data_IF_440542869407
#
_entry.id   IF_440542869407
#
_cell.length_a   1.000
_cell.length_b   1.000
_cell.length_c   1.000
_cell.angle_alpha   90.00
_cell.angle_beta   90.00
_cell.angle_gamma   90.00
#
_symmetry.space_group_name_H-M   'P 1'
#
loop_
_entity.id
_entity.type
_entity.pdbx_description
1 polymer ?
#
# COMPACT_ATOMS: atom_id res chain seq x y z
N UNK A 1 28.05 6.60 16.32
CA UNK A 1 27.34 6.19 14.85
C UNK A 1 25.88 5.36 15.75
N UNK A 2 24.48 5.88 15.93
CA UNK A 2 23.37 5.13 15.69
C UNK A 2 23.54 4.16 14.51
N UNK A 3 23.66 3.22 15.04
CA UNK A 3 23.55 2.02 14.03
C UNK A 3 21.92 1.53 13.83
N UNK A 4 21.44 2.54 12.75
CA UNK A 4 20.18 1.86 12.35
C UNK A 4 19.80 0.66 11.83
N UNK A 5 19.53 -0.46 13.05
CA UNK A 5 19.35 -1.76 12.29
C UNK A 5 18.32 -2.14 11.28
N UNK A 6 17.94 -1.32 10.60
CA UNK A 6 17.19 -1.46 9.09
C UNK A 6 18.46 -2.20 8.03
N UNK A 7 17.57 -3.16 7.77
CA UNK A 7 18.13 -4.73 6.41
C UNK A 7 16.95 -3.83 5.22
N UNK A 8 18.16 -3.62 4.56
CA UNK A 8 17.94 -3.01 3.35
C UNK A 8 16.96 -4.04 2.24
N UNK A 9 17.64 -5.31 2.33
CA UNK A 9 16.81 -6.75 1.89
C UNK A 9 15.52 -6.63 2.38
N UNK A 10 15.12 -6.32 3.90
CA UNK A 10 13.90 -6.55 4.79
C UNK A 10 13.06 -5.34 4.36
N UNK A 11 13.52 -4.02 3.83
CA UNK A 11 12.61 -2.88 3.72
C UNK A 11 12.48 -3.60 2.00
N UNK A 12 12.45 -4.41 1.19
CA UNK A 12 12.41 -4.31 -0.10
C UNK A 12 11.40 -5.76 0.00
N UNK A 13 11.38 -6.52 0.57
CA UNK A 13 10.59 -7.52 1.11
C UNK A 13 9.50 -7.33 1.35
N UNK A 14 9.10 -5.49 3.00
CA UNK A 14 8.02 -5.45 2.44
C UNK A 14 7.46 -4.26 1.86
N UNK A 15 7.92 -4.04 0.93
CA UNK A 15 7.36 -3.28 -0.10
C UNK A 15 6.49 -4.12 -1.04
N UNK A 16 7.33 -5.38 -1.28
CA UNK A 16 6.74 -6.34 -2.44
C UNK A 16 5.32 -6.80 -1.43
N UNK A 17 5.19 -6.97 -0.58
CA UNK A 17 4.08 -7.89 0.59
C UNK A 17 3.12 -6.24 0.73
N UNK A 18 3.73 -5.41 0.91
CA UNK A 18 2.75 -4.18 0.62
C UNK A 18 1.61 -4.43 -0.33
N UNK A 19 2.83 -4.26 -1.51
CA UNK A 19 1.81 -4.83 -2.84
C UNK A 19 0.80 -5.78 -3.45
N UNK A 20 1.74 -6.64 -2.50
CA UNK A 20 0.81 -8.22 -2.48
C UNK A 20 -0.56 -8.08 -2.00
N UNK A 21 -0.81 -7.57 -0.67
CA UNK A 21 -1.69 -7.18 0.12
C UNK A 21 -2.76 -5.90 -0.57
N UNK A 22 -2.31 -4.94 -1.44
CA UNK A 22 -2.58 -3.87 -2.12
C UNK A 22 -3.28 -4.75 -2.97
N UNK A 23 -3.52 -5.53 -3.83
CA UNK A 23 -4.02 -6.62 -4.83
C UNK A 23 -5.20 -7.21 -4.25
N UNK A 24 -5.03 -8.20 -2.97
CA UNK A 24 -5.77 -9.02 -2.54
C UNK A 24 -6.73 -7.65 -2.01
N UNK A 25 -6.75 -6.82 -1.65
CA UNK A 25 -7.66 -6.21 -0.96
C UNK A 25 -8.60 -5.75 -2.10
N UNK A 26 -7.99 -5.04 -3.32
CA UNK A 26 -8.50 -4.46 -4.66
C UNK A 26 -9.06 -5.93 -5.16
N UNK A 27 -8.75 -7.24 -5.73
CA UNK A 27 -9.55 -8.30 -5.50
C UNK A 27 -10.82 -8.53 -4.89
N UNK A 28 -10.63 -8.42 -3.97
CA UNK A 28 -11.95 -9.06 -2.37
C UNK A 28 -12.80 -8.18 -2.87
N UNK A 29 -12.55 -6.78 -2.66
CA UNK A 29 -13.07 -5.02 -2.92
C UNK A 29 -14.06 -5.09 -4.68
N UNK A 30 -13.45 -5.43 -5.52
CA UNK A 30 -14.10 -5.73 -6.57
C UNK A 30 -15.23 -7.07 -6.47
N UNK A 31 -14.96 -8.12 -6.18
CA UNK A 31 -15.81 -9.09 -5.38
C UNK A 31 -16.77 -8.48 -4.76
N UNK A 32 -16.38 -8.09 -3.86
CA UNK A 32 -17.82 -7.16 -2.72
C UNK A 32 -18.35 -6.58 -3.64
N UNK A 33 -18.46 -5.68 -4.66
CA UNK A 33 -18.79 -4.80 -5.73
C UNK A 33 -19.61 -5.05 -6.14
N UNK A 34 -19.24 -6.71 -7.21
CA UNK A 34 -19.99 -7.24 -7.89
C UNK A 34 -21.68 -8.27 -7.38
N UNK A 35 -21.07 -8.69 -6.16
CA UNK A 35 -22.44 -9.15 -5.22
C UNK A 35 -23.34 -8.09 -5.11
N UNK A 36 -22.74 -6.88 -4.71
CA UNK A 36 -23.63 -5.93 -4.05
C UNK A 36 -24.36 -5.23 -5.63
N UNK A 37 -23.91 -4.64 -6.42
CA UNK A 37 -24.30 -4.37 -7.75
C UNK A 37 -25.92 -5.42 -8.35
N UNK A 38 -25.32 -7.17 -8.43
CA UNK A 38 -26.45 -7.92 -8.24
C UNK A 38 -27.55 -7.66 -7.31
N UNK A 39 -27.15 -7.32 -5.77
CA UNK A 39 -27.71 -7.24 -4.97
C UNK A 39 -28.67 -6.23 -5.83
N UNK A 40 -28.33 -4.63 -5.81
CA UNK A 40 -29.50 -3.55 -5.99
C UNK A 40 -29.86 -3.94 -7.20
N UNK A 41 -29.31 -4.77 -8.36
CA UNK A 41 -30.03 -4.56 -9.45
C UNK A 41 -31.63 -5.94 -9.18
N UNK A 42 -31.14 -6.61 -8.55
CA UNK A 42 -32.02 -7.34 -8.18
C UNK A 42 -33.55 -7.37 -6.93
N UNK A 43 -33.46 -5.90 -6.33
CA UNK A 43 -33.78 -5.81 -5.17
C UNK A 43 -34.17 -4.33 -5.82
N UNK A 44 -35.74 -3.65 -4.57
CA UNK A 44 -36.05 -2.33 -5.09
C UNK A 44 -36.33 -2.03 -3.39
N UNK A 45 -36.99 -0.86 -3.34
CA UNK A 45 -36.91 -0.25 -2.46
C UNK A 45 -35.85 0.62 -1.33
N UNK A 46 -36.63 0.45 -0.36
CA UNK A 46 -35.14 1.48 0.77
C UNK A 46 -34.24 0.24 1.10
N UNK A 47 -34.06 -1.05 1.07
CA UNK A 47 -33.16 -1.49 0.86
C UNK A 47 -32.03 -1.44 0.30
N UNK A 48 -32.25 -1.06 -0.75
CA UNK A 48 -31.59 -0.77 -2.48
C UNK A 48 -30.64 0.44 -2.10
N UNK A 49 -31.31 1.24 -1.65
CA UNK A 49 -30.91 3.27 -0.91
C UNK A 49 -29.05 2.97 -0.24
N UNK A 50 -29.96 1.93 0.97
CA UNK A 50 -29.08 1.77 2.01
C UNK A 50 -27.62 1.01 1.46
N UNK A 51 -28.00 0.12 0.65
CA UNK A 51 -26.40 -1.01 -0.02
C UNK A 51 -26.14 -0.05 -0.85
N UNK A 52 -26.63 1.26 -1.82
CA UNK A 52 -25.79 2.16 -2.58
C UNK A 52 -25.01 2.92 -1.73
N UNK A 53 -25.92 3.45 -0.80
CA UNK A 53 -25.07 4.59 0.14
C UNK A 53 -23.79 4.07 0.97
N UNK A 54 -24.08 2.75 1.12
CA UNK A 54 -23.36 2.00 1.74
C UNK A 54 -21.78 1.64 0.79
N UNK A 55 -22.33 1.34 -0.57
CA UNK A 55 -21.26 1.37 -1.35
C UNK A 55 -20.26 2.28 -1.81
N UNK A 56 -20.71 3.35 -1.95
CA UNK A 56 -20.35 4.87 -2.14
C UNK A 56 -19.33 5.28 -0.98
N UNK A 57 -19.32 4.91 0.35
CA UNK A 57 -19.01 5.07 1.37
C UNK A 57 -17.55 4.19 1.42
N UNK A 58 -17.92 2.86 1.22
CA UNK A 58 -16.56 1.59 1.36
C UNK A 58 -15.46 1.94 0.17
N UNK A 59 -16.57 2.26 -1.12
CA UNK A 59 -15.51 2.62 -2.55
C UNK A 59 -14.44 3.83 -2.19
N UNK A 60 -14.75 4.95 -1.22
CA UNK A 60 -14.24 6.04 -0.99
C UNK A 60 -13.25 5.60 -0.25
N UNK A 61 -13.51 4.53 1.14
CA UNK A 61 -12.34 4.08 1.85
C UNK A 61 -11.75 3.22 1.54
N UNK A 62 -11.84 2.61 0.36
CA UNK A 62 -10.71 1.63 -0.29
C UNK A 62 -10.06 2.42 -0.91
N UNK A 63 -10.26 3.43 -2.02
CA UNK A 63 -9.86 4.72 -2.98
C UNK A 63 -8.31 5.26 -1.72
N UNK A 64 -9.29 5.61 -0.58
CA UNK A 64 -8.11 6.23 0.43
C UNK A 64 -7.28 5.24 0.58
N UNK A 65 -7.54 3.94 1.31
CA UNK A 65 -6.64 2.95 1.56
C UNK A 65 -5.77 2.90 0.40
N UNK A 66 -5.98 3.07 -1.23
CA UNK A 66 -5.00 2.24 -1.79
C UNK A 66 -4.20 4.01 -2.16
N UNK A 67 -4.77 4.91 -1.76
CA UNK A 67 -3.30 5.98 -1.87
C UNK A 67 -2.46 6.20 -0.56
N UNK A 68 -3.00 5.84 0.45
CA UNK A 68 -2.38 5.41 1.63
C UNK A 68 -1.34 4.61 1.18
N UNK A 69 -1.28 3.06 0.88
CA UNK A 69 -0.43 2.14 0.89
C UNK A 69 0.31 2.34 -0.87
N UNK A 70 -0.14 3.33 -1.57
CA UNK A 70 0.70 4.02 -2.83
C UNK A 70 1.95 4.84 -2.05
N UNK A 71 1.64 5.51 -1.61
CA UNK A 71 2.46 6.24 -0.71
C UNK A 71 3.46 5.76 -0.13
N UNK A 72 2.72 5.09 0.74
CA UNK A 72 3.89 3.61 1.90
C UNK A 72 4.85 3.18 0.88
N UNK A 73 4.80 2.90 -0.05
CA UNK A 73 5.42 2.41 -0.87
C UNK A 73 6.76 3.45 -1.39
N UNK A 74 6.18 3.92 -2.05
CA UNK A 74 7.36 5.35 -2.13
C UNK A 74 7.86 5.64 -1.17
N UNK A 75 7.36 6.07 0.05
CA UNK A 75 8.28 6.31 1.52
C UNK A 75 9.26 5.57 1.61
N UNK A 76 8.62 3.76 1.58
CA UNK A 76 9.71 2.76 1.73
C UNK A 76 11.02 2.73 0.84
N UNK A 77 10.76 2.97 -0.05
CA UNK A 77 11.60 3.29 -2.05
C UNK A 77 12.43 4.20 -1.39
N UNK A 78 12.01 5.76 -0.94
CA UNK A 78 12.96 6.73 -1.39
C UNK A 78 13.63 6.27 0.53
N UNK A 79 13.72 5.83 1.56
CA UNK A 79 14.07 5.83 2.69
C UNK A 79 15.35 4.65 1.80
N UNK A 80 14.86 3.36 1.51
CA UNK A 80 15.94 2.21 1.06
C UNK A 80 17.07 3.13 0.46
N UNK A 81 16.79 4.00 -0.52
CA UNK A 81 17.60 4.85 -1.59
C UNK A 81 18.67 5.76 -0.68
N UNK A 82 18.00 6.62 0.05
CA UNK A 82 19.13 7.25 1.02
C UNK A 82 19.63 6.38 1.89
N UNK A 83 19.10 5.32 2.18
CA UNK A 83 20.20 3.78 3.23
C UNK A 83 21.43 4.31 2.13
N UNK A 84 21.21 3.58 1.03
CA UNK A 84 21.85 3.26 -0.28
C UNK A 84 23.00 4.33 -0.29
N UNK A 85 22.73 5.25 -0.25
CA UNK A 85 23.74 6.72 -0.89
C UNK A 85 24.10 6.66 0.41
N UNK A 86 23.91 6.62 1.53
CA UNK A 86 24.58 6.87 3.16
C UNK A 86 25.98 5.66 3.08
N UNK A 87 25.33 4.66 3.05
CA UNK A 87 26.52 3.36 2.90
C UNK A 87 27.73 3.87 1.66
N UNK A 88 27.53 3.93 0.72
CA UNK A 88 28.37 4.26 -0.65
C UNK A 88 28.99 5.32 -0.31
N UNK A 89 28.39 6.84 0.34
CA UNK A 89 29.35 7.61 1.10
C UNK A 89 29.99 7.40 2.72
N UNK A 90 29.58 6.53 2.93
CA UNK A 90 30.35 5.95 4.13
C UNK A 90 31.97 4.98 3.89
N UNK A 91 31.25 3.85 2.83
CA UNK A 91 32.51 3.63 2.45
C UNK A 91 33.39 4.08 1.87
N UNK A 92 33.02 5.12 0.55
CA UNK A 92 34.01 6.31 0.20
C UNK A 92 34.81 6.92 1.56
N UNK A 93 34.42 7.36 2.39
CA UNK A 93 35.08 8.05 3.86
C UNK A 93 36.18 7.25 3.39
N UNK A 94 36.14 6.19 3.87
CA UNK A 94 36.77 4.91 5.18
C UNK A 94 38.04 4.36 3.50
N UNK A 95 37.69 4.39 2.70
CA UNK A 95 38.13 3.50 0.92
C UNK A 95 39.33 5.34 0.63
N UNK A 96 39.35 6.47 0.89
CA UNK A 96 40.27 7.19 1.17
C UNK A 96 41.30 7.55 1.72
N UNK A 97 41.29 7.11 3.04
CA UNK A 97 42.22 6.92 4.08
C UNK A 97 42.95 5.78 4.20
N UNK A 98 43.18 4.84 3.34
CA UNK A 98 43.94 3.72 3.37
C UNK A 98 45.48 4.08 1.81
#
# INVERSE_FOLDING_TARGET
>A
MTSYGLNPNGLLDTGDELTGVTRSIEQTTDNLNAVVNVFIARNEGKAKDGFVAAQQKWEAGIQKMKDSLANGVVQLNEIHERYRLGDAHGAALFQGNV
#
